data_IF_230614897662
#
_entry.id   IF_230614897662
#
_cell.length_a   1.000
_cell.length_b   1.000
_cell.length_c   1.000
_cell.angle_alpha   90.00
_cell.angle_beta   90.00
_cell.angle_gamma   90.00
#
_symmetry.space_group_name_H-M   'P 1'
#
loop_
_entity.id
_entity.type
_entity.pdbx_description
1 polymer ?
#
# COMPACT_ATOMS: atom_id res chain seq x y z
N UNK A 1 6.20 9.44 9.03
CA UNK A 1 4.59 8.98 8.70
C UNK A 1 5.45 7.76 7.72
N UNK A 2 5.11 6.89 8.01
CA UNK A 2 5.27 5.85 7.10
C UNK A 2 3.98 5.30 6.36
N UNK A 3 4.10 5.66 5.31
CA UNK A 3 3.38 5.28 4.23
C UNK A 3 2.92 3.50 4.54
N UNK A 4 1.84 2.96 5.43
CA UNK A 4 1.39 1.51 5.56
C UNK A 4 0.00 1.74 3.97
N UNK A 5 0.20 0.66 3.38
CA UNK A 5 -0.58 0.53 2.93
C UNK A 5 -1.96 -0.33 2.16
N UNK A 6 -1.15 -1.44 3.29
CA UNK A 6 -2.85 -2.38 3.86
C UNK A 6 -1.86 -2.47 5.43
N UNK A 7 -2.92 -2.36 6.15
CA UNK A 7 -3.04 -2.85 7.65
C UNK A 7 -2.53 -4.24 7.91
N UNK A 8 -1.76 -4.85 8.22
CA UNK A 8 -1.06 -6.34 8.91
C UNK A 8 -1.67 -6.24 10.37
N UNK A 9 -2.49 -7.26 10.37
CA UNK A 9 -2.47 -6.97 11.70
C UNK A 9 -2.24 -7.83 12.32
N UNK A 10 -0.81 -8.10 13.21
CA UNK A 10 -0.34 -9.35 13.22
C UNK A 10 -0.65 -10.10 14.68
N UNK A 11 -1.64 -9.93 15.13
CA UNK A 11 -2.54 -10.23 16.62
C UNK A 11 -3.91 -10.73 16.15
N UNK A 12 -4.00 -11.30 15.04
CA UNK A 12 -5.75 -11.60 14.61
C UNK A 12 -5.24 -12.34 13.93
N UNK A 13 -5.50 -13.60 13.28
CA UNK A 13 -5.47 -14.22 11.95
C UNK A 13 -7.11 -13.89 11.51
N UNK A 14 -6.61 -13.49 10.36
CA UNK A 14 -8.08 -13.31 9.33
C UNK A 14 -7.90 -14.24 7.88
N UNK A 15 -8.35 -15.43 8.59
CA UNK A 15 -8.01 -16.15 6.75
C UNK A 15 -8.72 -15.67 5.92
N UNK A 16 -8.09 -15.13 5.10
CA UNK A 16 -9.07 -14.94 3.89
C UNK A 16 -9.37 -13.44 3.20
N UNK A 17 -9.42 -12.31 4.74
CA UNK A 17 -9.87 -11.25 3.91
C UNK A 17 -8.05 -10.29 3.36
N UNK A 18 -8.70 -9.59 1.81
CA UNK A 18 -7.39 -8.69 1.45
C UNK A 18 -8.00 -7.79 1.30
N UNK A 19 -7.48 -6.52 1.89
CA UNK A 19 -8.17 -4.62 2.06
C UNK A 19 -7.19 -4.02 1.66
N UNK A 20 -7.68 -3.06 0.20
CA UNK A 20 -6.96 -2.36 -0.25
C UNK A 20 -7.56 -0.83 -0.37
N UNK A 21 -6.91 0.12 -0.13
CA UNK A 21 -7.11 1.53 -0.02
C UNK A 21 -7.49 1.88 -1.24
N UNK A 22 -9.25 2.42 -1.25
CA UNK A 22 -9.73 2.86 -2.09
C UNK A 22 -9.26 4.08 -3.24
N UNK A 23 -8.21 4.57 -2.39
CA UNK A 23 -7.46 5.30 -3.24
C UNK A 23 -7.05 4.82 -4.62
N UNK A 24 -6.37 4.07 -4.83
CA UNK A 24 -6.17 3.02 -5.67
C UNK A 24 -7.31 2.46 -6.63
N UNK A 25 -8.45 2.45 -6.03
CA UNK A 25 -9.78 2.56 -7.23
C UNK A 25 -10.05 4.41 -7.92
N UNK A 26 -9.11 4.63 -8.87
CA UNK A 26 -9.28 5.63 -9.41
C UNK A 26 -8.92 5.14 -10.60
N UNK A 27 -9.72 5.71 -12.10
CA UNK A 27 -9.08 5.35 -13.55
C UNK A 27 -7.83 5.84 -14.19
N UNK A 28 -7.40 6.74 -13.27
CA UNK A 28 -6.34 7.45 -13.39
C UNK A 28 -4.71 6.33 -12.69
N UNK A 29 -5.38 5.47 -12.03
CA UNK A 29 -4.46 4.71 -11.31
C UNK A 29 -4.25 3.30 -12.46
N UNK A 30 -3.42 3.27 -12.93
CA UNK A 30 -2.94 1.70 -14.04
C UNK A 30 -3.28 0.59 -13.31
N UNK A 31 -4.21 -0.42 -13.94
CA UNK A 31 -4.64 -1.19 -13.84
C UNK A 31 -3.36 -2.06 -12.97
N UNK A 32 -2.10 -2.79 -13.19
CA UNK A 32 -1.46 -3.06 -13.12
C UNK A 32 -1.27 -2.90 -11.59
N UNK A 33 -1.02 -1.49 -11.08
CA UNK A 33 -0.93 -0.88 -9.85
C UNK A 33 -1.95 -1.73 -8.88
N UNK A 34 -3.01 -1.58 -8.75
CA UNK A 34 -3.92 -2.73 -8.28
C UNK A 34 -3.55 -4.10 -8.50
N UNK A 35 -2.98 -4.61 -9.65
CA UNK A 35 -2.62 -6.48 -9.36
C UNK A 35 -1.77 -6.49 -8.41
N UNK A 36 -0.46 -5.53 -8.66
CA UNK A 36 0.68 -5.26 -8.04
C UNK A 36 0.28 -5.32 -6.15
N UNK A 37 -0.66 -4.57 -6.16
CA UNK A 37 -0.68 -4.57 -4.78
C UNK A 37 -1.90 -5.76 -4.04
N UNK A 38 -2.81 -6.10 -4.71
CA UNK A 38 -3.23 -7.68 -4.67
C UNK A 38 -2.02 -8.68 -4.85
N UNK A 39 -1.03 -8.77 -5.23
CA UNK A 39 0.02 -9.64 -5.43
C UNK A 39 0.84 -9.64 -4.11
N UNK A 40 0.82 -8.31 -3.64
CA UNK A 40 1.96 -7.96 -2.42
C UNK A 40 1.16 -8.75 -1.04
N UNK A 41 -0.21 -8.51 -1.15
CA UNK A 41 -1.42 -9.00 -0.09
C UNK A 41 -1.11 -10.46 0.01
N UNK A 42 -1.35 -10.96 -1.02
CA UNK A 42 -1.16 -12.58 -1.22
C UNK A 42 -0.04 -13.32 -1.02
N UNK A 43 1.04 -12.55 -1.28
CA UNK A 43 2.50 -12.59 -0.86
C UNK A 43 2.61 -12.90 0.90
N UNK A 44 1.88 -11.78 1.34
CA UNK A 44 1.25 -11.83 3.21
C UNK A 44 0.80 -12.83 3.48
N UNK A 45 0.21 -13.96 3.38
CA UNK A 45 -0.73 -14.93 3.16
C UNK A 45 0.28 -16.21 3.01
N UNK A 46 1.35 -16.20 2.06
CA UNK A 46 2.13 -17.00 1.31
C UNK A 46 3.66 -17.56 2.44
N UNK A 47 4.29 -16.38 2.44
CA UNK A 47 5.22 -16.15 3.58
C UNK A 47 5.00 -15.60 5.12
N UNK A 48 5.41 -16.41 5.92
CA UNK A 48 5.10 -16.18 6.92
C UNK A 48 6.18 -15.46 7.55
N UNK A 49 5.81 -14.18 8.31
CA UNK A 49 7.28 -13.54 9.11
C UNK A 49 7.71 -14.12 9.83
N UNK A 50 9.09 -13.74 9.66
CA UNK A 50 10.66 -14.27 10.43
C UNK A 50 10.74 -13.30 11.88
N UNK A 51 11.12 -13.98 12.86
CA UNK A 51 11.59 -12.87 14.02
C UNK A 51 13.03 -12.83 13.41
N UNK A 52 14.83 -11.97 13.60
CA UNK A 52 15.32 -11.57 13.77
C UNK A 52 15.98 -11.08 15.06
N UNK A 53 16.89 -11.57 15.79
CA UNK A 53 17.35 -10.81 16.69
C UNK A 53 15.97 -9.89 17.28
N UNK A 54 15.10 -10.48 17.46
CA UNK A 54 14.16 -10.02 18.80
C UNK A 54 12.72 -9.54 17.73
N UNK A 55 13.54 -8.93 16.07
CA UNK A 55 12.49 -8.27 15.48
C UNK A 55 11.79 -9.01 14.55
N UNK A 56 10.41 -8.80 14.71
CA UNK A 56 9.66 -8.91 13.66
C UNK A 56 9.82 -8.47 12.25
N UNK A 57 10.37 -9.28 11.31
CA UNK A 57 10.31 -9.12 10.04
C UNK A 57 9.27 -9.75 8.84
N UNK A 58 8.93 -9.07 8.16
CA UNK A 58 7.39 -9.36 7.68
C UNK A 58 8.07 -9.63 5.83
N UNK A 59 8.60 -8.94 5.21
CA UNK A 59 9.44 -8.42 3.64
C UNK A 59 10.53 -9.20 4.42
N UNK A 60 10.95 -10.78 4.10
CA UNK A 60 12.09 -11.09 4.90
C UNK A 60 12.69 -11.40 2.79
N UNK A 61 14.02 -11.74 2.94
CA UNK A 61 14.77 -12.23 0.92
C UNK A 61 13.80 -12.49 0.97
N UNK A 62 13.16 -13.73 0.80
CA UNK A 62 12.15 -14.89 0.51
C UNK A 62 10.45 -13.79 -0.14
N UNK A 63 10.50 -12.97 0.98
CA UNK A 63 9.43 -12.01 0.14
C UNK A 63 9.92 -11.21 -0.88
N UNK A 64 10.83 -10.55 -0.90
CA UNK A 64 11.17 -10.23 -2.04
C UNK A 64 11.53 -10.74 -3.12
N UNK A 65 12.31 -12.08 -3.07
CA UNK A 65 12.14 -12.47 -4.25
C UNK A 65 11.21 -13.16 -4.70
N UNK A 66 9.97 -13.02 -4.71
CA UNK A 66 8.59 -13.67 -4.93
C UNK A 66 8.45 -11.95 -5.22
N UNK A 67 8.13 -11.09 -4.42
CA UNK A 67 7.77 -9.79 -4.79
C UNK A 67 8.42 -9.45 -6.49
N UNK A 68 9.61 -9.05 -6.46
CA UNK A 68 10.04 -9.34 -7.87
C UNK A 68 9.69 -10.16 -9.17
N UNK A 69 9.33 -11.20 -9.07
CA UNK A 69 8.49 -12.07 -9.97
C UNK A 69 7.29 -11.17 -10.64
N UNK A 70 6.59 -10.56 -10.13
CA UNK A 70 5.18 -9.62 -10.62
C UNK A 70 6.04 -8.87 -11.66
N UNK A 71 5.56 -9.14 -13.23
CA UNK A 71 6.19 -8.79 -14.64
C UNK A 71 6.43 -7.18 -14.31
N UNK A 72 5.47 -6.63 -13.59
CA UNK A 72 5.53 -5.32 -13.62
C UNK A 72 6.34 -4.33 -12.11
N UNK A 73 6.79 -5.76 -11.83
CA UNK A 73 7.52 -4.79 -10.18
C UNK A 73 8.31 -3.50 -10.12
N UNK A 74 9.10 -3.50 -11.55
CA UNK A 74 10.17 -2.03 -11.28
C UNK A 74 8.92 -0.65 -11.26
N UNK A 75 7.67 -0.87 -12.27
CA UNK A 75 6.79 0.14 -12.44
C UNK A 75 5.91 0.10 -11.30
N UNK A 76 5.90 -0.66 -10.65
CA UNK A 76 4.92 -0.23 -9.32
C UNK A 76 5.38 1.17 -8.38
N UNK A 77 6.84 0.94 -8.05
CA UNK A 77 7.03 1.88 -7.12
C UNK A 77 6.87 3.26 -7.63
N UNK A 78 7.67 3.88 -8.67
CA UNK A 78 7.14 5.58 -9.59
C UNK A 78 5.86 5.45 -9.57
N UNK A 79 4.80 4.61 -9.52
CA UNK A 79 3.58 4.95 -9.94
C UNK A 79 2.48 5.03 -8.77
N UNK A 80 3.02 4.54 -7.61
CA UNK A 80 2.75 4.61 -6.36
C UNK A 80 3.03 6.29 -5.88
N UNK A 81 3.98 6.54 -6.17
CA UNK A 81 4.45 7.56 -5.84
C UNK A 81 3.97 8.87 -6.25
N UNK A 82 2.99 8.70 -7.68
CA UNK A 82 2.10 9.78 -8.33
C UNK A 82 1.28 9.50 -7.25
N UNK A 83 0.43 8.43 -6.96
CA UNK A 83 -1.06 8.50 -6.43
C UNK A 83 -0.52 8.94 -5.06
N UNK A 84 0.15 9.15 -4.55
CA UNK A 84 0.43 9.97 -3.12
C UNK A 84 0.75 11.10 -3.48
N UNK A 85 1.70 11.65 -4.52
CA UNK A 85 1.25 12.70 -4.94
C UNK A 85 0.17 13.58 -5.06
N UNK A 86 -0.36 13.07 -6.00
CA UNK A 86 -2.03 13.43 -6.21
C UNK A 86 -2.92 13.56 -5.24
N UNK A 87 -2.81 12.64 -4.45
CA UNK A 87 -4.25 12.61 -3.28
C UNK A 87 -3.11 13.69 -1.58
N UNK A 88 -1.95 13.38 -2.54
CA UNK A 88 -1.30 14.78 -1.36
C UNK A 88 -1.80 16.29 -1.50
N UNK A 89 -1.93 16.54 -2.94
CA UNK A 89 -2.64 17.73 -3.64
C UNK A 89 -4.27 17.80 -3.31
N UNK A 90 -4.96 16.94 -3.31
CA UNK A 90 -6.01 17.21 -3.29
C UNK A 90 -6.77 17.20 -1.97
N UNK A 91 -5.58 16.77 -0.89
CA UNK A 91 -5.70 16.93 0.78
C UNK A 91 -6.09 18.46 1.09
N UNK A 92 -4.42 18.86 0.36
CA UNK A 92 -3.79 19.75 0.57
C UNK A 92 -4.78 20.75 0.10
N UNK A 93 -5.82 20.87 -0.92
CA UNK A 93 -7.03 21.83 -1.31
C UNK A 93 -7.91 21.49 -0.52
N UNK A 94 -8.80 20.19 0.08
CA UNK A 94 -9.68 20.34 0.65
C UNK A 94 -9.48 20.85 2.00
N UNK A 95 -8.22 20.76 2.64
CA UNK A 95 -7.80 21.81 3.73
C UNK A 95 -7.33 23.23 3.38
N UNK A 96 -7.36 24.01 2.67
CA UNK A 96 -7.57 24.89 2.09
C UNK A 96 -9.10 25.72 2.04
N UNK A 97 -9.71 24.81 1.38
CA UNK A 97 -11.28 25.42 0.87
C UNK A 97 -12.03 25.52 2.21
N UNK A 98 -11.86 24.08 3.28
CA UNK A 98 -12.13 24.12 4.57
C UNK A 98 -11.85 25.06 5.70
N UNK A 99 -10.49 25.64 5.21
CA UNK A 99 -10.08 27.17 6.31
C UNK A 99 -10.95 28.17 5.84
N UNK A 100 -11.37 28.31 4.76
CA UNK A 100 -12.01 29.78 4.32
C UNK A 100 -13.26 29.70 4.20
N UNK A 101 -13.97 28.86 5.19
CA UNK A 101 -15.21 28.91 5.38
C UNK A 101 -15.88 29.07 6.79
N UNK A 102 -14.78 29.33 7.38
CA UNK A 102 -14.68 29.41 9.32
C UNK A 102 -14.52 30.69 9.29
N UNK A 103 -14.04 32.18 8.65
CA UNK A 103 -14.11 33.23 9.06
C UNK A 103 -15.11 33.84 8.52
N UNK A 104 -16.22 33.63 8.36
CA UNK A 104 -17.69 34.55 8.43
C UNK A 104 -18.53 34.32 9.25
#
# INVERSE_FOLDING_TARGET
>A
ITYRWGWYSSMVRPHGLIVINCLLDDPKVPRFVLEGTMYHEMLHMQVDPVVVNGRRVVHTRQFRTLEERFDRHEDLRPEYRKVLRRYGREVGAVRRTRGRRGQR
#
